data_IF_882781603302
#
_entry.id   IF_882781603302
#
_cell.length_a   1.000
_cell.length_b   1.000
_cell.length_c   1.000
_cell.angle_alpha   90.00
_cell.angle_beta   90.00
_cell.angle_gamma   90.00
#
_symmetry.space_group_name_H-M   'P 1'
#
loop_
_entity.id
_entity.type
_entity.pdbx_description
1 polymer ?
#
# COMPACT_ATOMS: atom_id res chain seq x y z
N UNK A 1 -31.21 26.79 0.89
CA UNK A 1 -30.16 27.26 -0.02
C UNK A 1 -28.56 27.90 0.95
N UNK A 2 -28.66 28.00 1.89
CA UNK A 2 -27.13 28.73 2.59
C UNK A 2 -26.81 26.85 3.05
N UNK A 3 -27.48 25.64 3.52
CA UNK A 3 -26.89 24.68 3.47
C UNK A 3 -26.59 23.61 2.79
N UNK A 4 -27.02 23.92 1.40
CA UNK A 4 -26.42 23.18 0.09
C UNK A 4 -25.30 23.71 -0.05
N UNK A 5 -24.80 25.03 0.17
CA UNK A 5 -23.41 25.58 -0.41
C UNK A 5 -22.73 25.04 1.23
N UNK A 6 -22.88 24.82 2.29
CA UNK A 6 -21.97 24.45 3.03
C UNK A 6 -21.95 23.10 3.12
N UNK A 7 -22.78 22.19 2.97
CA UNK A 7 -22.83 20.72 2.37
C UNK A 7 -21.39 20.14 1.09
N UNK A 8 -21.49 21.30 0.20
CA UNK A 8 -20.66 21.33 -1.22
C UNK A 8 -19.32 21.60 -0.82
N UNK A 9 -19.27 22.66 -0.13
CA UNK A 9 -17.91 23.06 0.36
C UNK A 9 -17.44 21.75 1.47
N UNK A 10 -17.71 21.39 2.32
CA UNK A 10 -17.25 20.18 2.88
C UNK A 10 -17.19 18.81 2.09
N UNK A 11 -17.69 18.84 0.80
CA UNK A 11 -17.91 17.44 0.20
C UNK A 11 -16.04 18.09 -0.54
N UNK A 12 -16.11 18.89 -1.29
CA UNK A 12 -14.96 19.29 -1.96
C UNK A 12 -13.56 19.33 -0.98
N UNK A 13 -13.73 19.66 0.29
CA UNK A 13 -12.66 19.60 1.20
C UNK A 13 -12.12 18.48 1.74
N UNK A 14 -13.00 17.24 1.64
CA UNK A 14 -12.69 15.76 1.91
C UNK A 14 -12.29 15.44 0.46
N UNK A 15 -12.79 15.73 -0.94
CA UNK A 15 -12.42 15.13 -1.82
C UNK A 15 -10.70 15.64 -2.01
N UNK A 16 -10.40 16.45 -1.39
CA UNK A 16 -9.18 17.63 -1.85
C UNK A 16 -8.27 16.93 -1.11
N UNK A 17 -8.88 16.37 0.00
CA UNK A 17 -7.90 16.10 1.14
C UNK A 17 -7.72 14.14 1.15
N UNK A 18 -8.46 13.14 0.35
CA UNK A 18 -8.55 11.97 -0.26
C UNK A 18 -7.37 11.95 -1.44
N UNK A 19 -7.50 12.98 -1.69
CA UNK A 19 -6.90 13.12 -3.24
C UNK A 19 -5.02 13.39 -2.92
N UNK A 20 -4.78 14.09 -1.66
CA UNK A 20 -3.70 14.23 -1.13
C UNK A 20 -3.07 13.20 -0.21
N UNK A 21 -3.88 12.31 0.08
CA UNK A 21 -3.64 11.16 0.99
C UNK A 21 -3.14 10.25 -0.42
N UNK A 22 -3.78 10.01 -0.74
CA UNK A 22 -3.76 8.77 -2.61
C UNK A 22 -2.36 9.18 -3.37
N UNK A 23 -2.40 11.10 -3.49
CA UNK A 23 -0.86 10.87 -3.98
C UNK A 23 0.18 10.27 -2.91
N UNK A 24 0.26 10.90 -1.84
CA UNK A 24 1.00 10.40 -0.53
C UNK A 24 1.28 8.48 -0.76
N UNK A 25 0.48 8.31 -0.82
CA UNK A 25 0.41 6.70 -0.59
C UNK A 25 0.99 6.26 -2.22
N UNK A 26 0.37 6.75 -3.23
CA UNK A 26 0.94 6.46 -4.57
C UNK A 26 2.95 6.58 -4.59
N UNK A 27 2.80 7.63 -3.97
CA UNK A 27 4.92 7.95 -4.15
C UNK A 27 5.32 7.08 -3.17
N UNK A 28 4.61 6.05 -1.92
CA UNK A 28 5.27 5.60 -1.44
C UNK A 28 5.36 3.85 -1.46
N UNK A 29 4.41 3.83 -2.43
CA UNK A 29 4.35 2.39 -3.56
C UNK A 29 5.43 2.61 -4.54
N UNK A 30 5.72 3.98 -5.25
CA UNK A 30 6.49 3.98 -6.14
C UNK A 30 8.17 3.97 -5.81
N UNK A 31 7.83 4.06 -4.47
CA UNK A 31 9.52 4.19 -3.47
C UNK A 31 9.99 2.93 -3.26
N UNK A 32 8.66 2.11 -2.66
CA UNK A 32 8.85 1.08 -2.52
C UNK A 32 9.26 0.30 -3.93
N UNK A 33 8.48 -0.05 -4.97
CA UNK A 33 8.95 -0.73 -6.72
C UNK A 33 10.32 -0.45 -6.54
N UNK A 34 10.64 1.28 -6.57
CA UNK A 34 12.25 1.24 -7.04
C UNK A 34 13.30 0.65 -6.02
N UNK A 35 12.71 0.37 -4.56
CA UNK A 35 14.05 -0.19 -3.94
C UNK A 35 13.50 -1.31 -4.05
N UNK A 36 12.61 -2.51 -4.26
CA UNK A 36 12.97 -3.87 -4.46
C UNK A 36 12.34 -4.39 -6.13
N UNK A 37 13.55 -4.09 -6.30
CA UNK A 37 13.63 -4.52 -8.09
C UNK A 37 13.25 -3.86 -9.31
N UNK A 38 12.75 -2.82 -9.08
CA UNK A 38 12.19 -1.95 -9.97
C UNK A 38 10.67 -1.85 -10.47
N UNK A 39 10.12 -2.96 -10.22
CA UNK A 39 8.68 -2.91 -9.91
C UNK A 39 7.85 -3.84 -8.59
N UNK A 40 6.68 -3.28 -8.56
CA UNK A 40 5.58 -4.00 -7.43
C UNK A 40 4.42 -4.38 -7.66
N UNK A 41 3.53 -5.12 -7.24
CA UNK A 41 2.51 -5.97 -8.04
C UNK A 41 1.76 -5.47 -6.10
N UNK A 42 0.80 -5.46 -6.34
CA UNK A 42 -0.18 -5.18 -4.79
C UNK A 42 -1.79 -6.28 -4.36
N UNK A 43 -2.37 -6.23 -3.44
CA UNK A 43 -3.41 -6.16 -2.97
C UNK A 43 -4.10 -5.47 -2.30
N UNK A 44 -5.50 -5.28 -1.93
CA UNK A 44 -5.97 -4.18 -1.07
C UNK A 44 -7.39 -5.17 -0.23
N UNK A 45 -6.72 -5.57 0.71
CA UNK A 45 -7.65 -6.04 1.84
C UNK A 45 -8.03 -5.25 3.06
N UNK A 46 -9.31 -5.74 3.29
CA UNK A 46 -10.12 -4.79 4.12
C UNK A 46 -9.76 -5.08 5.62
N UNK A 47 -9.48 -4.15 6.62
CA UNK A 47 -9.65 -3.76 8.06
C UNK A 47 -10.51 -3.62 8.62
N UNK A 48 -11.54 -3.88 8.66
CA UNK A 48 -12.40 -3.46 9.48
C UNK A 48 -12.78 -1.93 9.80
N UNK A 49 -13.35 -1.53 10.45
CA UNK A 49 -13.08 0.39 11.31
C UNK A 49 -11.81 0.74 10.80
N UNK A 50 -10.50 0.36 10.82
CA UNK A 50 -9.47 0.44 10.18
C UNK A 50 -8.88 1.31 8.77
N UNK A 51 -10.00 0.66 7.70
CA UNK A 51 -9.74 1.09 6.32
C UNK A 51 -9.18 -0.17 6.09
N UNK A 52 -8.53 0.17 4.91
CA UNK A 52 -7.62 -1.22 4.06
C UNK A 52 -6.22 -1.20 4.07
N UNK A 53 -5.50 -2.17 4.09
CA UNK A 53 -4.07 -2.55 3.91
C UNK A 53 -4.12 -2.93 2.37
N UNK A 54 -2.81 -2.17 1.88
CA UNK A 54 -2.30 -2.37 0.62
C UNK A 54 -1.16 -3.35 0.58
N UNK A 55 -1.36 -4.48 0.25
CA UNK A 55 -0.22 -5.36 0.81
C UNK A 55 1.14 -5.09 -0.91
N UNK A 56 2.13 -4.82 -0.83
CA UNK A 56 2.88 -4.54 -1.79
C UNK A 56 4.29 -6.23 -1.86
N UNK A 57 4.21 -6.75 -2.97
CA UNK A 57 5.15 -7.76 -3.26
C UNK A 57 5.82 -6.93 -4.81
N UNK A 58 7.38 -7.06 -4.30
CA UNK A 58 8.52 -6.13 -5.39
C UNK A 58 9.17 -6.97 -6.38
N UNK A 59 9.73 -6.64 -7.10
CA UNK A 59 9.95 -7.55 -8.32
C UNK A 59 10.94 -8.57 -7.49
N UNK A 60 11.89 -8.17 -6.38
CA UNK A 60 13.09 -9.18 -5.43
C UNK A 60 11.97 -10.00 -4.72
N UNK A 61 10.73 -10.24 -4.46
CA UNK A 61 9.89 -10.72 -3.51
C UNK A 61 10.23 -10.62 -2.13
N UNK A 62 10.57 -9.40 -1.89
CA UNK A 62 10.43 -8.81 -0.52
C UNK A 62 9.22 -7.75 -0.65
N UNK A 63 8.40 -7.96 0.58
CA UNK A 63 7.36 -7.61 0.52
C UNK A 63 7.00 -6.00 1.96
N UNK A 64 5.82 -5.46 1.72
CA UNK A 64 5.66 -4.03 2.32
C UNK A 64 3.95 -3.90 2.81
N UNK A 65 3.10 -3.34 3.54
CA UNK A 65 2.19 -2.87 3.75
C UNK A 65 1.98 -1.60 4.23
N UNK A 66 1.24 -0.87 3.55
CA UNK A 66 0.46 0.49 3.50
C UNK A 66 -1.10 0.34 3.79
N UNK A 67 -0.99 1.24 5.02
CA UNK A 67 -2.80 1.25 5.18
C UNK A 67 -3.36 2.93 4.94
N UNK A 68 -4.60 2.25 3.98
CA UNK A 68 -5.30 3.55 3.75
C UNK A 68 -6.37 3.28 4.55
N UNK A 69 -7.26 4.62 4.86
CA UNK A 69 -8.41 4.50 5.46
C UNK A 69 -9.94 4.55 4.89
N UNK A 70 -9.62 4.12 3.68
CA UNK A 70 -10.89 4.18 2.55
C UNK A 70 -10.33 3.19 1.08
N UNK A 71 -11.63 2.50 0.81
CA UNK A 71 -10.49 1.41 -0.09
C UNK A 71 -10.74 2.22 -1.49
N UNK A 72 -11.66 3.81 -1.53
CA UNK A 72 -11.17 4.58 -2.67
C UNK A 72 -10.08 5.13 -2.54
N UNK A 73 -9.09 5.34 -1.75
CA UNK A 73 -8.35 6.25 -1.64
C UNK A 73 -7.13 5.53 -1.71
N UNK A 74 -6.94 3.88 -1.68
CA UNK A 74 -6.14 2.68 -2.22
C UNK A 74 -6.06 2.93 -3.13
N UNK A 75 -7.28 2.57 -4.12
CA UNK A 75 -6.87 1.72 -5.22
C UNK A 75 -7.24 3.23 -6.22
N UNK A 76 -7.13 4.78 -5.98
CA UNK A 76 -6.48 5.86 -6.63
C UNK A 76 -5.03 5.84 -6.42
N UNK A 77 -4.41 5.50 -5.44
CA UNK A 77 -3.10 5.49 -4.99
C UNK A 77 -2.27 4.24 -5.98
N UNK A 78 -3.16 3.08 -6.03
CA UNK A 78 -2.51 2.16 -6.86
C UNK A 78 -2.43 2.72 -8.37
N UNK A 79 -3.69 2.53 -8.78
CA UNK A 79 -3.76 3.03 -9.81
C UNK A 79 -2.89 4.57 -10.26
N UNK A 80 -2.55 5.50 -9.30
CA UNK A 80 -1.29 6.37 -9.79
C UNK A 80 0.06 6.21 -9.46
N UNK A 81 -0.17 5.29 -8.93
CA UNK A 81 1.40 4.29 -8.92
C UNK A 81 1.40 3.70 -10.17
N UNK A 82 0.52 2.89 -10.84
CA UNK A 82 0.61 1.82 -12.10
C UNK A 82 1.12 1.15 -11.71
N UNK A 83 0.66 0.40 -10.94
CA UNK A 83 1.08 -1.10 -10.38
C UNK A 83 0.24 -1.83 -10.70
N UNK A 84 0.17 -3.53 -10.96
CA UNK A 84 -0.41 -4.36 -11.21
C UNK A 84 -1.49 -4.61 -9.78
N UNK A 85 -2.27 -4.29 -9.59
CA UNK A 85 -3.27 -4.78 -8.66
C UNK A 85 -4.16 -6.37 -8.69
N UNK A 86 -4.07 -7.23 -8.11
CA UNK A 86 -4.37 -8.63 -7.52
C UNK A 86 -5.92 -7.93 -6.70
N UNK A 87 -6.99 -8.97 -7.41
CA UNK A 87 -8.53 -9.42 -6.72
C UNK A 87 -8.18 -10.35 -5.04
N UNK A 88 -7.37 -10.87 -5.37
CA UNK A 88 -7.28 -11.54 -4.12
C UNK A 88 -5.87 -12.10 -4.10
N UNK A 89 -5.32 -12.40 -2.63
CA UNK A 89 -3.78 -12.53 -2.25
C UNK A 89 -3.31 -14.65 -2.43
N UNK A 90 -3.28 -14.58 -3.59
CA UNK A 90 -3.90 -16.32 -4.03
C UNK A 90 -2.53 -16.74 -3.89
N UNK A 91 -2.84 -18.07 -4.30
CA UNK A 91 -1.21 -18.73 -3.73
C UNK A 91 -0.54 -18.48 -5.09
N UNK A 92 -0.70 -18.11 -6.45
CA UNK A 92 0.76 -17.58 -7.30
C UNK A 92 1.21 -16.46 -6.63
N UNK A 93 0.74 -15.27 -6.40
CA UNK A 93 1.04 -14.05 -5.58
C UNK A 93 1.96 -14.33 -4.35
N UNK A 94 1.04 -15.32 -3.52
CA UNK A 94 2.21 -15.04 -2.31
C UNK A 94 3.33 -16.12 -2.37
N UNK A 95 3.35 -17.15 -3.13
CA UNK A 95 4.65 -17.96 -3.99
C UNK A 95 5.65 -17.15 -3.96
N UNK A 96 5.72 -15.44 -4.50
CA UNK A 96 6.67 -14.57 -4.65
C UNK A 96 6.71 -14.09 -3.87
N UNK A 97 6.36 -14.25 -2.68
CA UNK A 97 7.17 -13.68 -1.51
C UNK A 97 8.40 -14.02 -0.97
N UNK A 98 9.01 -13.72 -0.55
CA UNK A 98 10.16 -13.65 -0.10
C UNK A 98 10.51 -13.05 1.69
N UNK A 99 10.73 -14.14 2.43
CA UNK A 99 11.07 -13.55 3.92
C UNK A 99 12.53 -14.45 3.99
N UNK A 100 13.55 -13.80 4.13
CA UNK A 100 14.74 -14.25 4.62
C UNK A 100 15.27 -13.96 5.48
N UNK A 101 16.41 -14.20 6.27
CA UNK A 101 17.43 -13.70 7.02
C UNK A 101 17.50 -12.69 8.11
N UNK A 102 17.42 -11.74 6.82
CA UNK A 102 16.99 -10.38 7.61
C UNK A 102 15.69 -9.88 8.84
N UNK A 103 14.76 -10.68 7.46
CA UNK A 103 13.34 -10.62 8.17
C UNK A 103 13.09 -11.16 9.23
N UNK A 104 13.45 -12.56 9.08
CA UNK A 104 13.11 -13.64 10.52
C UNK A 104 13.90 -12.61 11.71
N UNK A 105 15.54 -12.76 11.58
CA UNK A 105 15.81 -11.79 12.87
C UNK A 105 15.39 -10.63 13.62
N UNK A 106 14.45 -9.75 12.79
CA UNK A 106 14.18 -9.00 13.63
C UNK A 106 12.21 -9.26 13.81
N UNK A 107 11.52 -10.56 12.64
CA UNK A 107 10.61 -11.01 13.46
C UNK A 107 11.05 -11.93 14.91
N UNK A 108 12.23 -12.27 15.02
CA UNK A 108 12.62 -12.71 16.68
C UNK A 108 13.11 -12.00 17.45
N UNK A 109 12.94 -10.71 17.38
CA UNK A 109 13.00 -9.43 18.37
C UNK A 109 14.54 -8.95 18.45
N UNK A 110 15.33 -9.17 17.35
CA UNK A 110 16.76 -8.54 17.23
C UNK A 110 16.81 -7.61 16.29
N UNK A 111 16.92 -6.16 17.43
CA UNK A 111 16.98 -4.74 16.64
C UNK A 111 17.97 -4.47 15.57
N UNK A 112 18.80 -5.50 15.29
CA UNK A 112 20.06 -5.36 14.26
C UNK A 112 19.92 -5.66 13.17
N UNK A 113 18.57 -6.86 13.02
CA UNK A 113 18.49 -7.53 11.98
C UNK A 113 19.55 -8.50 11.46
N UNK A 114 19.00 -9.23 9.99
CA UNK A 114 20.35 -10.29 9.70
C UNK A 114 20.55 -9.73 8.43
N UNK A 115 21.18 -10.58 7.64
CA UNK A 115 22.22 -10.18 6.42
C UNK A 115 20.63 -10.26 5.45
N UNK A 116 20.80 -8.95 4.49
CA UNK A 116 19.65 -8.92 3.52
C UNK A 116 19.71 -9.73 2.47
N UNK A 117 18.49 -10.40 2.12
CA UNK A 117 18.20 -11.22 0.72
C UNK A 117 18.81 -10.96 -0.69
N UNK A 118 19.59 -12.24 -0.94
CA UNK A 118 20.40 -12.17 -2.05
C UNK A 118 20.03 -12.04 -3.34
#
# INVERSE_FOLDING_TARGET
MADTKQAEGTERARNTRSERKAARLAKQITAFARSHGGSAEGQIAYLGQRGVRIVLVGANGEWGDLVAESHDIATAAVERAGITLHEEFDGEFAARVRTGPYEWSRMAGSQLGGPSND
#
